data_IF_013033510576
#
_entry.id   IF_013033510576
#
_cell.length_a   1.000
_cell.length_b   1.000
_cell.length_c   1.000
_cell.angle_alpha   90.00
_cell.angle_beta   90.00
_cell.angle_gamma   90.00
#
_symmetry.space_group_name_H-M   'P 1'
#
loop_
_entity.id
_entity.type
_entity.pdbx_description
1 polymer ?
#
# COMPACT_ATOMS: atom_id res chain seq x y z
N UNK A 1 -15.13 -4.51 7.83
CA UNK A 1 -13.72 -4.99 7.25
C UNK A 1 -13.41 -6.35 6.78
N UNK A 2 -12.73 -5.74 5.89
CA UNK A 2 -12.55 -7.10 4.66
C UNK A 2 -11.26 -7.95 4.56
N UNK A 3 -10.35 -8.78 5.27
CA UNK A 3 -9.34 -9.25 5.23
C UNK A 3 -9.19 -10.79 4.28
N UNK A 4 -8.58 -10.14 3.02
CA UNK A 4 -8.38 -11.10 2.17
C UNK A 4 -6.74 -11.61 1.83
N UNK A 5 -6.88 -12.74 1.32
CA UNK A 5 -5.72 -13.21 1.18
C UNK A 5 -5.26 -13.19 -0.59
N UNK A 6 -3.88 -12.51 -0.08
CA UNK A 6 -3.14 -12.19 -1.62
C UNK A 6 -2.34 -13.17 -2.20
N UNK A 7 -2.45 -14.59 -1.41
CA UNK A 7 -1.84 -15.47 -2.17
C UNK A 7 -0.16 -15.46 -1.74
N UNK A 8 0.36 -16.53 -1.77
CA UNK A 8 1.58 -16.41 -0.95
C UNK A 8 3.07 -15.92 -2.57
N UNK A 9 3.79 -14.96 -1.56
CA UNK A 9 4.22 -14.29 -2.13
C UNK A 9 3.94 -13.53 -3.59
N UNK A 10 2.88 -12.91 -3.69
CA UNK A 10 2.26 -12.46 -4.54
C UNK A 10 3.07 -10.77 -4.88
N UNK A 11 2.81 -10.13 -3.58
CA UNK A 11 3.09 -8.88 -3.28
C UNK A 11 1.54 -8.12 -3.65
N UNK A 12 0.11 -8.91 -3.82
CA UNK A 12 -1.02 -8.15 -4.04
C UNK A 12 -0.46 -7.74 -5.75
N UNK A 13 0.05 -8.68 -6.51
CA UNK A 13 0.06 -7.70 -7.61
C UNK A 13 -0.26 -9.03 -8.98
N UNK A 14 -0.49 -8.37 -10.18
CA UNK A 14 -0.79 -9.33 -11.34
C UNK A 14 0.94 -9.89 -11.95
N UNK A 15 0.78 -11.15 -12.09
CA UNK A 15 1.78 -11.99 -12.36
C UNK A 15 1.93 -11.46 -14.01
N UNK A 16 3.29 -11.72 -14.71
CA UNK A 16 3.42 -11.06 -15.97
C UNK A 16 2.74 -12.34 -16.80
N UNK A 17 2.57 -13.54 -16.91
CA UNK A 17 2.21 -14.52 -17.26
C UNK A 17 0.26 -14.89 -17.16
N UNK A 18 -0.08 -14.06 -16.36
CA UNK A 18 -1.44 -13.83 -16.16
C UNK A 18 -1.57 -14.95 -14.83
N UNK A 19 -1.11 -16.03 -14.86
CA UNK A 19 -1.57 -17.10 -14.04
C UNK A 19 -2.02 -16.18 -12.46
N UNK A 20 -1.55 -15.38 -11.92
CA UNK A 20 -1.93 -14.71 -10.74
C UNK A 20 -2.18 -13.38 -10.82
N UNK A 21 -3.82 -13.36 -11.24
CA UNK A 21 -3.74 -11.71 -11.60
C UNK A 21 -4.54 -11.31 -10.31
N UNK A 22 -3.74 -11.31 -8.90
CA UNK A 22 -3.96 -11.17 -7.75
C UNK A 22 -4.90 -9.28 -7.98
N UNK A 23 -3.90 -8.47 -8.18
CA UNK A 23 -4.62 -6.86 -8.25
C UNK A 23 -5.92 -6.59 -9.05
N UNK A 24 -6.12 -7.23 -10.15
CA UNK A 24 -7.26 -7.66 -11.24
C UNK A 24 -8.74 -8.13 -9.76
N UNK A 25 -8.25 -9.25 -9.61
CA UNK A 25 -8.91 -9.84 -8.29
C UNK A 25 -9.53 -8.75 -7.54
N UNK A 26 -8.62 -8.09 -6.84
CA UNK A 26 -9.46 -7.19 -5.54
C UNK A 26 -9.61 -6.05 -6.16
N UNK A 27 -9.58 -5.56 -7.29
CA UNK A 27 -9.91 -4.25 -8.12
C UNK A 27 -11.15 -4.42 -8.86
N UNK A 28 -10.99 -5.58 -9.18
CA UNK A 28 -12.60 -5.82 -10.57
C UNK A 28 -13.59 -6.75 -10.00
N UNK A 29 -13.10 -7.45 -9.11
CA UNK A 29 -14.02 -8.73 -8.72
C UNK A 29 -14.02 -7.96 -6.66
N UNK A 30 -13.56 -8.37 -5.93
CA UNK A 30 -13.37 -8.14 -4.61
C UNK A 30 -14.56 -6.91 -4.54
N UNK A 31 -13.59 -5.63 -4.40
CA UNK A 31 -14.42 -5.08 -4.16
C UNK A 31 -15.57 -4.57 -4.60
N UNK A 32 -16.11 -4.51 -5.81
CA UNK A 32 -17.36 -4.53 -6.33
C UNK A 32 -18.52 -5.75 -5.72
N UNK A 33 -17.79 -6.82 -5.42
CA UNK A 33 -18.63 -7.91 -4.89
C UNK A 33 -19.27 -7.51 -3.87
N UNK A 34 -17.89 -7.10 -2.52
CA UNK A 34 -18.18 -6.52 -1.43
C UNK A 34 -19.28 -5.23 -1.61
N UNK A 35 -18.90 -4.62 -2.31
CA UNK A 35 -19.99 -2.98 -2.78
C UNK A 35 -21.42 -3.40 -2.91
N UNK A 36 -21.85 -4.47 -3.60
CA UNK A 36 -23.07 -4.80 -3.74
C UNK A 36 -23.54 -6.22 -2.88
N UNK A 37 -22.97 -6.56 -2.03
CA UNK A 37 -23.30 -7.25 -0.88
C UNK A 37 -23.77 -6.95 0.11
N UNK A 38 -22.77 -5.99 0.48
CA UNK A 38 -22.46 -5.51 2.03
C UNK A 38 -23.08 -3.94 2.22
N UNK A 39 -23.28 -3.52 3.26
CA UNK A 39 -23.87 -2.41 3.68
C UNK A 39 -22.24 -1.50 3.89
N UNK A 40 -21.94 -1.26 2.66
CA UNK A 40 -20.97 -0.64 2.65
C UNK A 40 -21.11 1.13 1.93
N UNK A 41 -20.36 2.43 2.02
CA UNK A 41 -20.32 3.24 1.39
C UNK A 41 -19.30 2.90 0.22
N UNK A 42 -19.91 2.83 -1.39
CA UNK A 42 -19.54 2.19 -2.22
C UNK A 42 -18.52 3.78 -3.36
N UNK A 43 -17.78 4.46 -2.19
CA UNK A 43 -16.88 5.37 -3.04
C UNK A 43 -15.63 5.61 -2.18
N UNK A 44 -14.89 6.13 -2.88
CA UNK A 44 -13.23 6.65 -1.94
C UNK A 44 -13.20 6.59 -0.52
N UNK A 45 -14.83 7.46 -0.36
CA UNK A 45 -14.79 7.98 1.13
C UNK A 45 -15.29 6.67 2.14
N UNK A 46 -15.34 5.83 1.59
CA UNK A 46 -15.97 4.96 2.36
C UNK A 46 -14.93 3.70 2.80
N UNK A 47 -13.68 4.28 2.01
CA UNK A 47 -12.25 2.72 1.81
C UNK A 47 -11.15 3.09 2.37
N UNK A 48 -10.78 2.61 3.37
CA UNK A 48 -9.03 2.62 3.92
C UNK A 48 -8.43 1.27 3.59
N UNK A 49 -7.42 1.21 3.11
CA UNK A 49 -6.49 0.16 3.23
C UNK A 49 -5.26 0.26 4.09
N UNK A 50 -5.09 -1.20 4.52
CA UNK A 50 -3.92 -0.73 5.98
C UNK A 50 -3.16 -2.02 5.59
N UNK A 51 -2.25 -2.71 5.94
CA UNK A 51 -1.29 -3.91 6.22
C UNK A 51 -0.42 -4.47 7.00
N UNK A 52 0.40 -5.64 7.04
CA UNK A 52 1.45 -5.56 7.73
C UNK A 52 1.88 -5.86 6.72
N UNK A 53 3.44 -6.02 6.84
CA UNK A 53 4.46 -6.29 6.19
C UNK A 53 4.63 -7.04 4.54
N UNK A 54 3.94 -7.96 3.84
CA UNK A 54 3.53 -8.12 2.23
C UNK A 54 2.31 -7.59 2.46
N UNK A 55 1.70 -7.28 3.51
CA UNK A 55 -0.15 -6.46 2.89
C UNK A 55 0.52 -4.91 3.21
N UNK A 56 1.43 -4.87 4.24
CA UNK A 56 1.27 -2.87 4.28
C UNK A 56 1.96 -2.69 2.58
N UNK A 57 3.19 -3.57 2.08
CA UNK A 57 3.87 -3.32 0.68
C UNK A 57 2.42 -3.28 0.13
N UNK A 58 1.56 -4.04 -0.27
CA UNK A 58 0.89 -4.68 -1.28
C UNK A 58 -0.11 -3.32 -1.21
N UNK A 59 -0.75 -2.81 0.12
CA UNK A 59 -1.59 -1.75 0.34
C UNK A 59 -1.12 -0.33 -0.06
N UNK A 60 0.25 -0.28 0.13
CA UNK A 60 0.98 1.28 -0.40
C UNK A 60 0.92 1.02 -1.87
N UNK A 61 1.51 -0.24 -2.91
CA UNK A 61 1.22 -0.15 -3.72
C UNK A 61 -0.71 -0.09 -4.51
N UNK A 62 -1.21 -0.61 -3.72
CA UNK A 62 -2.48 -0.21 -4.23
C UNK A 62 -2.97 1.20 -3.92
N UNK A 63 -2.83 1.82 -3.05
CA UNK A 63 -3.57 3.06 -2.76
C UNK A 63 -2.32 4.14 -3.76
N UNK A 64 -1.24 4.08 -3.96
CA UNK A 64 -0.57 4.87 -4.88
C UNK A 64 -0.79 4.83 -6.31
N UNK A 65 -1.69 3.48 -6.53
CA UNK A 65 -1.84 3.21 -8.01
C UNK A 65 -3.12 3.36 -8.36
N UNK A 66 -4.00 3.45 -7.55
CA UNK A 66 -5.73 3.64 -7.41
C UNK A 66 -5.86 4.62 -5.92
N UNK A 67 -5.61 5.66 -6.05
CA UNK A 67 -5.62 6.80 -4.85
C UNK A 67 -7.69 7.56 -5.25
N UNK A 68 -7.61 7.06 -6.40
CA UNK A 68 -9.30 7.09 -6.76
C UNK A 68 -10.31 6.26 -6.08
N UNK A 69 -9.22 5.47 -4.83
CA UNK A 69 -10.86 4.08 -4.31
C UNK A 69 -10.05 4.14 -3.12
N UNK A 70 -9.25 4.87 -2.64
CA UNK A 70 -9.20 4.72 -1.02
C UNK A 70 -8.94 6.31 -0.19
N UNK A 71 -9.36 6.51 0.42
CA UNK A 71 -9.42 7.93 1.38
C UNK A 71 -8.32 7.99 2.13
N UNK A 72 -7.49 6.48 2.82
CA UNK A 72 -6.72 6.53 3.70
C UNK A 72 -5.73 5.20 3.38
N UNK A 73 -4.80 5.51 3.74
CA UNK A 73 -2.96 4.29 3.76
C UNK A 73 -2.83 4.11 5.47
N UNK A 74 -2.73 3.24 5.62
CA UNK A 74 -1.72 2.74 6.60
C UNK A 74 -1.45 1.56 6.27
N UNK A 75 0.62 1.86 6.00
CA UNK A 75 1.86 0.95 5.86
C UNK A 75 2.18 0.86 7.08
N UNK A 76 2.44 -0.36 7.49
CA UNK A 76 3.11 -1.00 8.87
C UNK A 76 4.03 -2.16 8.17
N UNK A 77 5.66 -1.81 8.47
CA UNK A 77 6.41 -2.70 8.13
C UNK A 77 6.49 -3.30 6.65
N UNK A 78 6.06 -2.40 5.53
CA UNK A 78 5.31 -2.56 4.70
C UNK A 78 6.38 -3.15 3.18
N UNK A 79 8.00 -3.25 3.86
CA UNK A 79 9.28 -3.19 2.44
C UNK A 79 8.89 -2.61 1.90
N UNK A 80 9.01 -1.61 1.49
CA UNK A 80 8.64 -0.28 -0.01
C UNK A 80 10.18 -0.74 -0.66
N UNK A 81 10.84 -1.41 -1.52
CA UNK A 81 11.86 -1.76 -2.67
C UNK A 81 11.65 -0.51 -3.77
N UNK A 82 12.75 0.05 -4.15
CA UNK A 82 12.60 0.52 -5.77
C UNK A 82 12.89 -1.13 -6.62
N UNK A 83 11.56 -1.01 -7.00
CA UNK A 83 11.48 -2.45 -8.18
C UNK A 83 12.42 -1.99 -9.03
N UNK A 84 12.60 -0.84 -9.75
CA UNK A 84 13.15 -0.74 -10.76
C UNK A 84 14.81 -0.97 -10.28
N UNK A 85 15.08 -0.61 -9.51
CA UNK A 85 16.90 -1.17 -9.09
C UNK A 85 16.85 -2.76 -8.84
N UNK A 86 15.67 -3.26 -8.77
CA UNK A 86 16.11 -4.54 -8.74
C UNK A 86 16.27 -5.29 -10.22
N UNK A 87 14.71 -4.94 -11.04
CA UNK A 87 15.15 -5.11 -12.99
C UNK A 87 16.56 -5.08 -13.33
N UNK A 88 17.23 -3.78 -13.03
CA UNK A 88 18.48 -3.15 -13.37
C UNK A 88 19.57 -4.06 -12.80
N UNK A 89 19.41 -4.79 -11.79
CA UNK A 89 20.95 -5.42 -10.98
C UNK A 89 20.41 -6.83 -11.61
N UNK A 90 19.05 -7.30 -11.85
CA UNK A 90 18.82 -8.66 -12.39
C UNK A 90 19.23 -8.82 -13.67
N UNK A 91 19.85 -10.05 -14.30
CA UNK A 91 19.91 -10.69 -15.41
C UNK A 91 19.11 -11.18 -16.19
N UNK A 92 18.43 -10.90 -17.35
CA UNK A 92 17.36 -11.31 -17.78
C UNK A 92 16.80 -12.87 -17.46
N UNK A 93 17.18 -13.79 -17.35
CA UNK A 93 17.27 -15.11 -16.96
C UNK A 93 16.63 -15.03 -15.64
N UNK A 94 17.24 -14.58 -14.58
CA UNK A 94 16.46 -14.01 -13.13
C UNK A 94 15.53 -13.17 -13.18
N UNK A 95 15.27 -12.52 -14.56
CA UNK A 95 13.65 -11.49 -14.36
C UNK A 95 12.75 -12.25 -15.36
N UNK A 96 12.53 -13.12 -16.27
CA UNK A 96 12.68 -14.30 -16.97
C UNK A 96 11.53 -15.26 -15.91
N UNK A 97 11.97 -15.68 -14.64
CA UNK A 97 11.57 -16.19 -13.55
C UNK A 97 10.87 -15.52 -12.62
N UNK A 98 10.79 -14.58 -12.25
CA UNK A 98 10.60 -13.54 -11.44
C UNK A 98 8.75 -13.20 -11.83
N UNK A 99 7.80 -12.81 -10.89
CA UNK A 99 6.57 -12.31 -10.86
C UNK A 99 6.34 -11.40 -11.93
N UNK A 100 6.81 -10.43 -12.21
CA UNK A 100 6.90 -9.59 -13.06
C UNK A 100 7.45 -9.24 -14.54
N UNK A 101 8.18 -10.61 -14.76
CA UNK A 101 8.93 -11.23 -16.05
C UNK A 101 10.11 -9.77 -16.46
N UNK A 102 10.44 -10.23 -17.33
CA UNK A 102 11.20 -9.29 -18.24
C UNK A 102 11.31 -7.87 -18.98
N UNK A 103 9.69 -7.75 -19.02
CA UNK A 103 9.50 -6.47 -19.58
C UNK A 103 9.25 -5.63 -18.75
N UNK A 104 9.85 -4.33 -18.58
CA UNK A 104 10.58 -2.99 -17.81
C UNK A 104 9.69 -2.43 -17.76
N UNK A 105 8.42 -2.35 -18.60
CA UNK A 105 7.21 -2.12 -18.72
C UNK A 105 6.12 -2.33 -17.29
N UNK A 106 6.60 -3.23 -16.96
CA UNK A 106 5.67 -4.29 -15.87
C UNK A 106 6.26 -3.71 -14.87
N UNK A 107 7.55 -3.86 -14.51
CA UNK A 107 8.16 -3.19 -13.41
C UNK A 107 7.98 -1.80 -13.27
N UNK A 108 8.10 -0.92 -14.11
CA UNK A 108 7.43 0.26 -14.14
C UNK A 108 5.61 0.46 -13.70
N UNK A 109 5.34 -0.16 -14.03
CA UNK A 109 3.98 -0.31 -13.68
C UNK A 109 3.63 -0.62 -11.91
N UNK A 110 4.21 -1.23 -11.71
CA UNK A 110 4.68 -1.69 -10.25
C UNK A 110 5.05 -1.00 -9.00
N UNK A 111 6.50 -0.28 -9.89
CA UNK A 111 7.51 0.32 -8.99
C UNK A 111 6.28 1.51 -7.89
N UNK A 112 6.34 1.68 -6.70
CA UNK A 112 5.84 2.18 -5.90
C UNK A 112 6.63 3.89 -6.15
N UNK A 113 7.26 3.99 -6.02
CA UNK A 113 8.29 5.23 -6.48
C UNK A 113 7.55 5.84 -7.84
N UNK A 114 7.74 5.05 -8.79
CA UNK A 114 7.74 5.67 -10.08
C UNK A 114 6.12 6.17 -10.16
N UNK A 115 5.01 5.02 -9.77
CA UNK A 115 3.86 5.68 -9.18
C UNK A 115 3.09 6.56 -8.64
N UNK A 116 4.36 6.58 -7.39
CA UNK A 116 3.84 7.92 -6.52
C UNK A 116 3.85 8.83 -7.11
N UNK A 117 5.11 8.98 -7.88
CA UNK A 117 5.58 10.46 -8.79
C UNK A 117 4.63 10.31 -9.64
N UNK A 118 4.05 9.34 -10.98
CA UNK A 118 2.99 9.93 -11.40
C UNK A 118 1.72 10.35 -11.08
N UNK A 119 1.33 9.81 -10.27
CA UNK A 119 -0.04 10.44 -9.16
C UNK A 119 0.11 10.69 -8.17
N UNK A 120 0.94 11.64 -8.29
CA UNK A 120 1.00 12.66 -6.96
C UNK A 120 0.34 13.65 -7.02
N UNK A 121 -0.70 14.87 -7.71
CA UNK A 121 -1.40 15.26 -7.46
C UNK A 121 -2.60 14.75 -6.94
N UNK A 122 -3.05 13.54 -7.27
CA UNK A 122 -3.85 12.97 -7.51
C UNK A 122 -4.15 12.40 -5.62
N UNK A 123 -2.80 12.26 -5.43
CA UNK A 123 -2.55 10.90 -3.87
C UNK A 123 -2.65 12.11 -3.46
N UNK A 124 -1.99 13.01 -3.21
CA UNK A 124 -1.91 15.03 -2.62
C UNK A 124 -3.67 15.19 -1.65
N UNK A 125 -4.55 15.22 -3.27
CA UNK A 125 -5.70 15.47 -2.81
C UNK A 125 -7.05 14.23 -2.25
N UNK A 126 -6.52 12.96 -2.29
CA UNK A 126 -7.46 12.06 -2.07
C UNK A 126 -6.80 10.79 -1.13
N UNK A 127 -5.88 11.40 -0.70
CA UNK A 127 -5.11 9.91 0.33
C UNK A 127 -4.56 9.73 0.98
N UNK A 128 -4.87 9.80 2.56
CA UNK A 128 -4.22 9.95 3.81
C UNK A 128 -3.39 9.06 3.98
N UNK A 129 -1.67 9.45 4.26
CA UNK A 129 -1.18 8.00 4.68
C UNK A 129 -0.30 8.62 5.69
N UNK A 130 -0.33 7.19 6.47
CA UNK A 130 0.27 6.69 7.80
C UNK A 130 1.36 5.80 7.37
N UNK A 131 2.49 5.67 7.81
CA UNK A 131 3.47 4.76 7.63
C UNK A 131 4.42 4.50 9.19
N UNK A 132 4.43 3.27 9.38
CA UNK A 132 5.03 2.72 11.10
C UNK A 132 6.19 1.79 10.15
N UNK A 133 6.91 1.95 11.34
CA UNK A 133 7.94 0.51 11.10
C UNK A 133 8.98 0.67 12.41
N UNK A 134 9.03 -0.77 12.67
CA UNK A 134 9.86 -0.65 13.70
C UNK A 134 11.54 -0.58 13.73
N UNK A 135 12.44 0.53 15.05
CA UNK A 135 13.96 0.31 14.58
C UNK A 135 14.69 -0.37 14.40
N UNK A 136 14.06 -1.65 14.94
CA UNK A 136 14.61 -3.19 15.28
C UNK A 136 14.20 -4.12 13.78
N UNK A 137 13.42 -3.40 12.91
CA UNK A 137 13.14 -4.51 11.96
C UNK A 137 14.27 -3.88 10.98
N UNK A 138 15.23 -4.52 11.01
CA UNK A 138 16.47 -4.17 9.76
C UNK A 138 16.06 -4.90 8.53
N UNK A 139 15.50 -5.01 8.33
CA UNK A 139 14.76 -6.03 6.53
C UNK A 139 13.96 -5.19 6.06
N UNK A 140 13.55 -4.37 6.91
CA UNK A 140 11.95 -3.53 6.56
C UNK A 140 12.36 -1.98 6.43
N UNK A 141 12.93 -1.21 7.67
CA UNK A 141 13.20 -0.02 8.11
C UNK A 141 13.80 0.86 7.28
N UNK A 142 14.86 0.37 6.42
CA UNK A 142 15.62 1.33 5.15
C UNK A 142 14.75 1.53 3.72
N UNK A 143 13.84 0.49 3.69
CA UNK A 143 13.07 0.71 2.18
C UNK A 143 11.97 1.57 2.70
N UNK A 144 11.84 1.41 4.22
CA UNK A 144 10.40 2.68 4.68
C UNK A 144 10.88 4.07 4.73
N UNK A 145 12.17 4.12 5.48
CA UNK A 145 12.65 5.27 5.56
C UNK A 145 13.17 6.36 3.98
N UNK A 146 13.62 5.48 2.75
CA UNK A 146 13.74 5.39 1.84
C UNK A 146 12.10 6.22 0.91
N UNK A 147 11.33 5.39 1.28
CA UNK A 147 9.87 5.69 0.75
C UNK A 147 9.22 6.93 1.50
N UNK A 148 9.59 7.26 3.03
CA UNK A 148 9.22 8.19 3.61
C UNK A 148 10.18 9.53 3.00
N UNK A 149 11.61 9.48 2.68
CA UNK A 149 11.78 10.44 1.60
C UNK A 149 11.20 10.79 0.58
N UNK A 150 10.92 9.99 -0.04
CA UNK A 150 10.26 9.91 -1.75
C UNK A 150 9.48 10.95 -1.34
N UNK A 151 8.41 10.86 -0.39
CA UNK A 151 6.83 11.17 0.09
C UNK A 151 6.95 12.79 -0.05
N UNK A 152 8.08 12.52 1.35
CA UNK A 152 8.89 14.38 1.41
C UNK A 152 9.36 15.21 0.27
N UNK A 153 10.39 14.37 -0.63
CA UNK A 153 10.36 15.28 -2.20
C UNK A 153 9.25 15.48 -2.84
N UNK A 154 8.47 14.74 -2.93
CA UNK A 154 7.37 14.91 -3.40
C UNK A 154 6.22 15.93 -3.07
N UNK A 155 6.34 16.27 -1.87
CA UNK A 155 5.60 17.23 -1.18
C UNK A 155 3.97 16.59 -0.84
N UNK A 156 3.94 15.20 -0.58
CA UNK A 156 3.15 14.62 -0.23
C UNK A 156 2.51 14.31 1.68
N UNK A 157 1.92 15.25 1.95
CA UNK A 157 1.69 15.16 3.41
C UNK A 157 1.24 13.47 3.79
N UNK A 158 2.15 13.28 4.93
CA UNK A 158 2.15 12.13 5.58
C UNK A 158 2.29 11.87 6.64
N UNK A 159 2.20 11.07 7.67
CA UNK A 159 2.15 10.73 9.56
C UNK A 159 3.47 9.53 8.58
N UNK A 160 4.72 9.76 9.77
CA UNK A 160 5.88 8.50 9.36
C UNK A 160 6.09 8.32 10.86
N UNK A 161 6.33 7.58 11.83
CA UNK A 161 6.59 6.91 12.80
C UNK A 161 7.42 5.36 12.60
N UNK A 162 8.50 6.17 13.68
CA UNK A 162 9.62 4.41 13.82
C UNK A 162 9.20 4.15 15.25
N UNK A 163 8.84 3.17 15.78
CA UNK A 163 8.74 2.45 16.96
C UNK A 163 9.95 2.17 17.44
N UNK A 164 10.57 2.49 18.27
CA UNK A 164 11.46 2.24 19.38
C UNK A 164 11.47 0.74 19.71
N UNK A 165 12.71 -0.03 19.60
CA UNK A 165 13.21 -1.31 19.54
C UNK A 165 12.38 -2.09 19.25
N UNK A 166 11.28 -2.08 18.34
CA UNK A 166 10.41 -2.87 17.83
C UNK A 166 11.04 -3.91 16.55
N UNK A 167 10.35 -5.11 16.48
CA UNK A 167 11.46 -6.07 15.56
C UNK A 167 9.78 -5.55 14.49
N UNK A 168 10.28 -7.27 14.02
CA UNK A 168 9.29 -7.12 12.51
C UNK A 168 8.52 -8.56 13.30
N UNK A 169 7.23 -7.45 14.00
CA UNK A 169 6.34 -8.32 15.06
C UNK A 169 5.03 -7.78 15.00
N UNK A 170 4.07 -8.40 13.93
CA UNK A 170 2.44 -7.80 13.82
C UNK A 170 2.21 -7.42 15.18
N UNK A 171 2.09 -8.47 16.17
CA UNK A 171 1.04 -8.38 17.69
C UNK A 171 1.58 -7.17 18.15
N UNK A 172 3.03 -7.17 18.77
CA UNK A 172 3.80 -5.80 19.21
C UNK A 172 3.11 -4.71 18.43
N UNK A 173 3.30 -4.98 17.00
CA UNK A 173 2.99 -3.49 16.20
C UNK A 173 1.60 -3.32 16.47
N UNK A 174 0.47 -4.39 16.48
CA UNK A 174 -0.69 -4.26 16.73
C UNK A 174 -0.93 -3.30 18.47
N UNK A 175 -0.29 -3.99 19.36
CA UNK A 175 -0.09 -3.68 20.34
C UNK A 175 0.44 -2.49 21.20
N UNK A 176 0.98 -1.49 19.55
CA UNK A 176 1.57 -0.29 20.23
C UNK A 176 0.74 0.41 20.37
N UNK A 177 -0.37 0.74 18.99
CA UNK A 177 -1.70 1.04 18.69
C UNK A 177 -2.89 0.85 19.57
N UNK A 178 -3.04 -0.39 19.97
CA UNK A 178 -3.84 -0.87 21.16
C UNK A 178 -5.26 -0.43 20.40
N UNK A 179 -5.72 0.19 21.10
CA UNK A 179 -7.19 0.69 21.04
C UNK A 179 -7.31 1.84 19.46
N UNK A 180 -6.27 2.49 19.43
CA UNK A 180 -6.11 3.70 18.72
C UNK A 180 -5.69 3.38 16.73
N UNK A 181 -5.99 1.42 16.74
CA UNK A 181 -5.28 0.94 16.14
C UNK A 181 -6.29 1.53 14.54
N UNK A 182 -7.95 1.61 14.56
CA UNK A 182 -8.76 2.24 13.85
C UNK A 182 -8.74 3.75 14.10
N UNK A 183 -8.55 3.97 14.56
CA UNK A 183 -8.50 5.62 15.31
C UNK A 183 -8.04 6.40 13.54
N UNK A 184 -6.98 6.20 13.17
CA UNK A 184 -6.46 6.94 12.14
C UNK A 184 -7.49 6.83 10.59
N UNK A 185 -8.24 5.93 10.44
CA UNK A 185 -8.86 5.48 9.50
C UNK A 185 -10.18 6.32 9.69
N UNK A 186 -10.80 5.94 11.23
CA UNK A 186 -12.35 6.70 11.35
C UNK A 186 -11.96 8.27 11.53
N UNK A 187 -11.23 8.61 11.56
CA UNK A 187 -10.90 10.33 11.28
C UNK A 187 -10.53 10.41 9.74
N UNK A 188 -10.00 9.49 8.96
CA UNK A 188 -10.29 9.98 7.51
C UNK A 188 -11.28 9.74 6.53
N UNK A 189 -12.14 8.57 7.61
CA UNK A 189 -13.76 9.00 6.96
C UNK A 189 -14.16 10.13 7.23
N UNK A 190 -14.00 10.78 8.57
CA UNK A 190 -14.76 11.48 8.77
C UNK A 190 -14.26 12.96 7.70
N UNK A 191 -12.99 13.00 8.02
CA UNK A 191 -12.41 14.03 6.65
C UNK A 191 -12.90 13.98 5.11
N UNK A 192 -13.32 12.37 4.54
CA UNK A 192 -12.96 12.63 3.32
C UNK A 192 -14.29 12.91 2.84
N UNK A 193 -15.40 12.73 3.90
CA UNK A 193 -16.83 13.06 3.45
C UNK A 193 -16.81 14.40 3.19
N UNK A 194 -17.99 15.12 2.02
CA UNK A 194 -18.33 16.28 2.11
C UNK A 194 -19.20 16.65 3.44
N UNK A 195 -19.25 17.53 4.15
CA UNK A 195 -20.04 18.48 4.95
C UNK A 195 -21.29 18.17 4.43
N UNK A 196 -22.42 17.80 4.99
CA UNK A 196 -23.44 17.83 4.86
C UNK A 196 -24.00 19.15 5.28
N UNK A 197 -24.19 20.15 4.22
CA UNK A 197 -24.86 21.04 4.37
C UNK A 197 -26.02 20.91 5.20
N UNK A 198 -26.12 21.42 5.92
CA UNK A 198 -27.96 21.42 6.72
C UNK A 198 -28.31 22.17 6.30
#
# INVERSE_FOLDING_TARGET
MVLPNGGRSTFYKNSADGKFPIESIFMDELIPFIDSNYRTIASREGRCIEGFSMGGRGATRLAMKHPHLFCSLFCQAGNVPRLLDTFDAATQEERETMLLGDQRKTWEADDVYAVTQKNKDEIKKNVRIKIACGTADAGHLLTIRDFHQHLTQLGIDHTYLEIEQLGHNRTQMMSTFASSWFDYHVESLKLARPTRQR
#
